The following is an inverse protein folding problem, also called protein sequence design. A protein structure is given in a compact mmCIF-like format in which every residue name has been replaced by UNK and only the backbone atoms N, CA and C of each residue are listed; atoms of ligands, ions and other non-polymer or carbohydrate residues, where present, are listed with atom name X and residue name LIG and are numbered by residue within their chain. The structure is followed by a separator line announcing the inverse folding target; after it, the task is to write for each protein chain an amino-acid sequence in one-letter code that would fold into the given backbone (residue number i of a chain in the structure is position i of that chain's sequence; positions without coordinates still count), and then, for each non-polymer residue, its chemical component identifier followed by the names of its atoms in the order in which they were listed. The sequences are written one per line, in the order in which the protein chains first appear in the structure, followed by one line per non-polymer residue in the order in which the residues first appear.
data_IF_325258991017
#
_entry.id   IF_325258991017
#
_cell.length_a   1.000
_cell.length_b   1.000
_cell.length_c   1.000
_cell.angle_alpha   90.00
_cell.angle_beta   90.00
_cell.angle_gamma   90.00
#
_symmetry.space_group_name_H-M   'P 1'
#
loop_
_entity.id
_entity.type
_entity.pdbx_description
1 polymer ?
#
# COMPACT_ATOMS: atom_id res chain seq x y z
N UNK A 1 7.62 -68.95 47.13
CA UNK A 1 7.84 -67.41 46.26
C UNK A 1 6.78 -66.47 46.00
N UNK A 2 6.48 -65.61 46.55
CA UNK A 2 5.13 -64.86 46.59
C UNK A 2 5.82 -63.76 45.53
N UNK A 3 5.66 -63.24 44.37
CA UNK A 3 5.90 -61.82 43.66
C UNK A 3 4.50 -61.02 43.83
N UNK A 4 4.51 -59.64 44.76
CA UNK A 4 3.31 -58.65 44.63
C UNK A 4 3.85 -57.98 43.65
N UNK A 5 2.55 -57.50 42.58
CA UNK A 5 2.84 -56.75 41.69
C UNK A 5 2.00 -55.50 41.82
N UNK A 6 2.85 -54.40 42.23
CA UNK A 6 1.84 -53.40 42.37
C UNK A 6 1.60 -52.57 41.22
N UNK A 7 0.23 -52.60 41.29
CA UNK A 7 -0.50 -51.34 39.80
C UNK A 7 -0.57 -50.35 40.15
N UNK A 8 0.98 -49.55 39.58
CA UNK A 8 0.47 -47.95 39.77
C UNK A 8 -0.62 -47.35 38.86
N UNK A 9 -1.75 -47.12 39.79
CA UNK A 9 -2.30 -46.31 39.45
C UNK A 9 -1.96 -44.55 38.55
N UNK A 10 -2.06 -44.40 37.19
CA UNK A 10 -1.63 -43.35 36.62
C UNK A 10 -3.05 -42.42 37.08
N UNK A 11 -2.36 -40.83 37.65
CA UNK A 11 -3.35 -40.20 38.18
C UNK A 11 -4.42 -39.33 36.66
N UNK A 12 -5.41 -40.04 37.06
CA UNK A 12 -6.30 -39.72 35.87
C UNK A 12 -6.85 -38.13 36.12
N UNK A 13 -6.14 -37.66 36.91
CA UNK A 13 -6.79 -36.14 37.13
C UNK A 13 -5.81 -35.19 36.63
N UNK A 14 -4.42 -35.57 36.68
CA UNK A 14 -3.27 -34.66 36.07
C UNK A 14 -3.75 -34.85 34.59
N UNK A 15 -4.06 -35.58 33.77
CA UNK A 15 -4.10 -35.91 32.20
C UNK A 15 -5.65 -34.94 32.01
N UNK A 16 -6.84 -34.71 33.16
CA UNK A 16 -7.47 -34.37 33.04
C UNK A 16 -7.56 -32.72 33.41
N UNK A 17 -6.79 -32.31 34.19
CA UNK A 17 -6.20 -30.69 34.13
C UNK A 17 -5.74 -30.43 33.01
N UNK A 18 -4.92 -30.87 32.49
CA UNK A 18 -3.60 -30.42 31.45
C UNK A 18 -4.73 -30.51 30.12
N UNK A 19 -5.58 -31.28 29.94
CA UNK A 19 -6.73 -30.87 28.71
C UNK A 19 -7.60 -30.00 29.34
N UNK A 20 -8.19 -29.48 30.42
CA UNK A 20 -8.91 -28.50 30.69
C UNK A 20 -8.45 -27.22 30.08
N UNK A 21 -6.80 -27.36 30.80
CA UNK A 21 -5.91 -25.77 30.38
C UNK A 21 -5.88 -25.80 29.35
N UNK A 22 -5.39 -26.61 28.43
CA UNK A 22 -5.56 -26.44 27.16
C UNK A 22 -6.75 -26.11 26.32
N UNK A 23 -7.96 -26.77 26.73
CA UNK A 23 -9.25 -26.32 26.00
C UNK A 23 -9.04 -24.64 26.37
N UNK A 24 -8.97 -24.49 27.66
CA UNK A 24 -8.85 -22.76 27.87
C UNK A 24 -8.29 -21.81 27.17
N UNK A 25 -6.64 -22.21 27.12
CA UNK A 25 -6.07 -21.56 26.07
C UNK A 25 -6.62 -21.45 24.70
N UNK A 26 -6.91 -22.43 24.05
CA UNK A 26 -7.69 -22.19 22.79
C UNK A 26 -8.82 -21.82 22.60
N UNK A 27 -9.39 -21.38 23.97
CA UNK A 27 -10.84 -20.75 23.62
C UNK A 27 -10.71 -19.02 23.60
N UNK A 28 -9.77 -19.17 24.76
CA UNK A 28 -9.16 -17.57 24.49
C UNK A 28 -8.29 -17.81 23.50
N UNK A 29 -7.48 -18.20 23.12
CA UNK A 29 -6.65 -17.70 21.73
C UNK A 29 -7.70 -17.46 20.52
N UNK A 30 -8.93 -18.12 20.82
CA UNK A 30 -10.27 -17.63 19.52
C UNK A 30 -11.10 -16.47 19.79
N UNK A 31 -10.80 -16.22 20.94
CA UNK A 31 -11.62 -14.43 21.79
C UNK A 31 -10.88 -14.06 21.03
N UNK A 32 -9.61 -13.79 21.68
CA UNK A 32 -8.54 -12.65 20.95
C UNK A 32 -8.84 -12.55 19.55
N UNK A 33 -8.63 -13.66 18.80
CA UNK A 33 -8.93 -13.60 16.97
C UNK A 33 -9.89 -12.85 16.47
N UNK A 34 -11.03 -13.17 17.17
CA UNK A 34 -12.54 -12.60 17.22
C UNK A 34 -12.58 -11.38 17.29
N UNK A 35 -12.44 -11.14 18.46
CA UNK A 35 -12.18 -9.33 18.86
C UNK A 35 -10.78 -8.51 18.13
N UNK A 36 -10.39 -9.08 17.87
CA UNK A 36 -8.94 -8.54 16.93
C UNK A 36 -9.79 -8.13 15.08
N UNK A 37 -10.65 -8.92 15.00
CA UNK A 37 -10.83 -8.96 13.81
C UNK A 37 -11.93 -7.84 13.15
N UNK A 38 -12.93 -7.70 13.79
CA UNK A 38 -13.66 -6.37 13.60
C UNK A 38 -12.69 -5.20 13.71
N UNK A 39 -11.85 -4.68 14.53
CA UNK A 39 -11.24 -3.12 14.35
C UNK A 39 -10.15 -3.54 13.10
N UNK A 40 -9.37 -4.86 12.97
CA UNK A 40 -9.08 -4.60 11.58
C UNK A 40 -9.75 -4.62 10.71
N UNK A 41 -10.63 -5.30 10.26
CA UNK A 41 -11.79 -5.29 9.36
C UNK A 41 -12.23 -3.71 8.79
N UNK A 42 -12.75 -2.78 10.13
CA UNK A 42 -13.26 -1.24 9.94
C UNK A 42 -11.61 -0.28 9.49
N UNK A 43 -10.21 -0.92 10.31
CA UNK A 43 -9.20 -0.24 9.19
C UNK A 43 -9.22 -0.05 7.92
N UNK A 44 -9.68 -1.51 7.80
CA UNK A 44 -9.16 -2.04 5.77
C UNK A 44 -10.28 -1.46 5.40
N UNK A 45 -11.69 -0.99 6.09
CA UNK A 45 -12.46 -0.82 5.30
C UNK A 45 -11.96 0.93 5.20
N UNK A 46 -12.25 1.48 6.10
CA UNK A 46 -11.68 2.42 5.90
C UNK A 46 -10.18 2.96 5.53
N UNK A 47 -9.58 2.30 5.29
CA UNK A 47 -8.25 2.34 3.94
C UNK A 47 -8.33 1.89 2.69
N UNK A 48 -9.84 1.45 2.57
CA UNK A 48 -10.12 1.71 0.38
C UNK A 48 -9.77 3.07 0.12
N UNK A 49 -9.46 3.07 -1.27
CA UNK A 49 -9.77 4.27 -1.77
C UNK A 49 -10.73 5.08 -1.33
N UNK A 50 -11.61 5.90 -1.85
CA UNK A 50 -13.38 6.79 -2.17
C UNK A 50 -12.50 6.98 -3.69
N UNK A 51 -13.42 6.20 -4.41
CA UNK A 51 -13.64 6.40 -5.66
C UNK A 51 -13.56 4.96 -6.52
N UNK A 52 -13.74 4.94 -7.73
CA UNK A 52 -14.05 3.38 -8.21
C UNK A 52 -12.41 3.23 -9.67
N UNK A 53 -12.83 1.74 -9.64
CA UNK A 53 -11.28 0.94 -10.14
C UNK A 53 -11.46 1.31 -11.87
N UNK A 54 -12.61 1.48 -12.58
CA UNK A 54 -12.92 1.32 -14.31
C UNK A 54 -13.07 3.07 -14.20
N UNK A 55 -13.75 3.76 -14.14
CA UNK A 55 -13.07 5.11 -14.00
C UNK A 55 -11.97 5.81 -13.95
N UNK A 56 -10.74 5.16 -13.14
CA UNK A 56 -9.80 5.24 -12.70
C UNK A 56 -8.67 4.50 -13.92
N UNK A 57 -8.93 3.63 -13.94
CA UNK A 57 -8.19 3.27 -15.48
C UNK A 57 -8.67 3.94 -16.68
N UNK A 58 -9.71 4.34 -17.05
CA UNK A 58 -9.44 5.39 -18.25
C UNK A 58 -9.02 6.35 -18.26
N UNK A 59 -9.11 7.46 -16.92
CA UNK A 59 -8.47 8.41 -16.83
C UNK A 59 -6.53 8.01 -17.09
N UNK A 60 -6.34 6.69 -16.60
CA UNK A 60 -4.78 6.43 -16.50
C UNK A 60 -4.52 6.09 -17.92
N UNK A 61 -5.13 5.36 -18.44
CA UNK A 61 -4.83 4.82 -20.32
C UNK A 61 -4.87 6.53 -20.74
N UNK A 62 -5.56 7.20 -20.52
CA UNK A 62 -6.09 8.22 -21.53
C UNK A 62 -4.77 9.14 -21.21
N UNK A 63 -4.01 9.41 -20.04
CA UNK A 63 -3.22 10.38 -19.40
C UNK A 63 -1.81 10.26 -19.36
N UNK A 64 -1.74 9.03 -18.14
CA UNK A 64 -0.99 8.58 -17.95
C UNK A 64 0.30 7.50 -18.34
N UNK A 65 -0.60 6.30 -18.89
CA UNK A 65 0.02 5.61 -19.69
C UNK A 65 0.63 5.94 -20.64
N UNK A 66 1.05 6.79 -21.15
CA UNK A 66 2.09 7.28 -22.37
C UNK A 66 3.44 6.92 -22.17
N UNK A 67 3.67 7.10 -20.37
CA UNK A 67 5.18 7.16 -19.71
C UNK A 67 4.89 6.16 -18.64
N UNK A 68 4.04 5.89 -18.34
CA UNK A 68 4.05 4.70 -16.82
C UNK A 68 3.69 3.73 -17.77
N UNK A 69 3.34 3.59 -19.29
CA UNK A 69 3.12 2.38 -19.37
C UNK A 69 1.71 1.99 -19.11
N UNK A 70 0.78 1.16 -20.10
CA UNK A 70 -1.10 0.57 -19.94
C UNK A 70 -0.89 -0.09 -18.84
N UNK A 71 -0.09 -0.31 -18.29
CA UNK A 71 0.15 -1.43 -16.78
C UNK A 71 0.50 -0.45 -15.72
N UNK A 72 1.23 0.76 -15.81
CA UNK A 72 1.41 1.27 -14.63
C UNK A 72 2.84 1.20 -14.17
N UNK A 73 3.36 -0.44 -14.99
CA UNK A 73 4.81 -1.30 -14.58
C UNK A 73 6.64 -0.22 -14.85
N UNK A 74 5.94 1.21 -15.82
CA UNK A 74 7.06 2.25 -16.08
C UNK A 74 7.54 1.78 -17.29
N UNK A 75 8.10 2.61 -17.69
CA UNK A 75 8.58 2.70 -19.07
C UNK A 75 10.26 3.55 -18.85
N UNK A 76 11.23 3.74 -20.35
CA UNK A 76 11.95 4.58 -20.35
C UNK A 76 11.96 6.11 -20.07
N UNK A 77 10.72 6.29 -20.00
CA UNK A 77 9.95 7.72 -20.00
C UNK A 77 9.76 7.68 -18.81
N UNK A 78 9.17 7.11 -17.78
CA UNK A 78 8.30 7.46 -16.75
C UNK A 78 8.43 6.16 -16.11
N UNK A 79 8.22 6.36 -14.88
CA UNK A 79 8.53 4.91 -13.29
C UNK A 79 7.54 4.25 -13.18
N UNK A 80 8.12 2.85 -12.90
CA UNK A 80 6.58 1.95 -12.44
C UNK A 80 5.76 2.60 -11.57
N UNK A 81 5.30 3.40 -11.59
CA UNK A 81 4.07 3.68 -10.06
C UNK A 81 3.57 2.90 -9.03
N UNK A 82 4.07 1.46 -9.33
CA UNK A 82 2.98 0.41 -8.79
C UNK A 82 3.94 0.40 -7.02
N UNK A 83 4.92 0.40 -7.15
CA UNK A 83 5.85 0.43 -5.74
C UNK A 83 5.48 1.55 -4.84
N UNK A 84 5.90 2.89 -5.29
CA UNK A 84 5.45 3.84 -4.63
C UNK A 84 3.82 4.46 -4.21
N UNK A 85 2.72 3.74 -5.23
CA UNK A 85 2.04 3.76 -4.98
C UNK A 85 0.91 2.80 -3.40
N UNK A 86 1.91 2.01 -3.46
CA UNK A 86 1.55 0.85 -2.51
C UNK A 86 2.05 1.65 -1.27
N UNK A 87 2.99 2.58 -1.07
CA UNK A 87 3.69 2.99 0.29
C UNK A 87 2.92 4.28 0.07
N UNK A 88 2.45 4.91 -0.40
CA UNK A 88 1.73 6.40 -0.97
C UNK A 88 0.31 6.31 0.07
N UNK A 89 -0.24 7.14 0.63
CA UNK A 89 -1.67 7.84 1.14
C UNK A 89 -1.96 8.32 0.01
N UNK A 90 -3.28 8.36 -0.16
CA UNK A 90 -4.70 9.01 -0.98
C UNK A 90 -4.00 10.78 -1.32
N UNK A 91 -3.96 11.39 0.15
CA UNK A 91 -3.73 13.01 -0.14
C UNK A 91 -2.10 13.07 -0.84
N UNK A 92 -1.32 12.47 -0.52
CA UNK A 92 -0.02 12.42 -0.59
C UNK A 92 -0.23 12.30 -2.45
N UNK A 93 -0.80 11.28 -2.37
CA UNK A 93 -0.91 11.21 -4.76
C UNK A 93 -1.98 11.96 -4.86
N UNK A 94 -2.70 12.88 -4.49
CA UNK A 94 -3.84 13.95 -4.73
C UNK A 94 -2.66 14.84 -4.93
N UNK A 95 -2.08 15.65 -3.68
CA UNK A 95 -0.47 16.18 -4.14
C UNK A 95 -0.21 16.88 -4.73
N UNK A 96 0.64 15.15 -5.25
CA UNK A 96 1.93 14.87 -6.17
C UNK A 96 1.61 15.07 -7.70
N UNK A 97 -0.11 14.53 -8.31
CA UNK A 97 -0.48 14.73 -9.16
C UNK A 97 -1.54 15.92 -9.62
N UNK A 98 -1.82 16.61 -8.79
CA UNK A 98 -2.43 17.72 -9.11
C UNK A 98 -1.61 18.91 -9.27
N UNK A 99 -0.67 18.42 -8.25
CA UNK A 99 0.30 20.11 -7.60
C UNK A 99 1.96 19.64 -7.80
N UNK A 100 2.45 18.56 -8.52
CA UNK A 100 3.25 17.73 -8.43
C UNK A 100 4.10 18.04 -7.23
N UNK A 101 3.72 18.20 -6.10
CA UNK A 101 4.15 18.44 -4.47
C UNK A 101 5.29 17.45 -4.18
N UNK A 102 6.42 17.95 -4.73
CA UNK A 102 8.00 17.48 -4.23
C UNK A 102 7.71 15.11 -4.47
N UNK A 103 8.23 14.82 -5.52
CA UNK A 103 8.86 13.48 -5.81
C UNK A 103 10.26 13.85 -4.77
N UNK A 104 10.64 15.47 -5.53
CA UNK A 104 11.88 15.67 -5.22
C UNK A 104 12.43 16.08 -3.72
N UNK A 105 12.10 15.68 -2.28
CA UNK A 105 12.63 16.35 -0.89
C UNK A 105 13.11 14.85 -0.55
N UNK A 106 14.07 14.22 -0.57
CA UNK A 106 14.69 13.33 0.81
C UNK A 106 14.61 14.06 2.03
N UNK A 107 14.31 13.35 3.12
CA UNK A 107 13.78 14.02 4.22
C UNK A 107 15.70 14.31 4.92
N UNK A 108 16.06 13.75 3.98
CA UNK A 108 17.50 14.47 4.81
C UNK A 108 17.73 15.62 3.83
N UNK A 109 17.20 16.54 3.47
CA UNK A 109 17.71 18.19 3.67
C UNK A 109 17.27 19.19 4.58
N UNK A 110 17.54 18.48 5.54
CA UNK A 110 17.53 19.66 6.73
C UNK A 110 18.78 19.62 7.36
N UNK A 111 19.51 19.81 6.35
CA UNK A 111 21.00 20.76 6.19
C UNK A 111 21.72 21.50 5.47
N UNK A 112 22.26 22.89 6.30
CA UNK A 112 22.36 23.54 5.39
C UNK A 112 21.91 24.07 4.02
N UNK A 113 20.90 25.31 3.94
CA UNK A 113 20.46 26.25 2.33
C UNK A 113 20.96 26.27 1.07
N UNK A 114 22.46 26.73 2.01
CA UNK A 114 23.70 26.83 0.72
C UNK A 114 23.87 25.85 0.04
N UNK A 115 24.50 24.41 0.29
CA UNK A 115 24.70 23.51 -0.63
C UNK A 115 23.49 22.91 -1.35
N UNK A 116 22.37 23.14 -1.01
CA UNK A 116 20.93 22.70 -1.35
C UNK A 116 20.94 23.75 -3.05
N UNK A 117 21.64 24.61 -2.55
CA UNK A 117 21.07 26.00 -3.53
C UNK A 117 21.96 26.06 -4.39
N UNK A 118 23.20 25.52 -4.21
CA UNK A 118 24.33 25.60 -5.09
C UNK A 118 24.09 24.41 -5.94
N UNK A 119 23.40 22.55 -5.53
CA UNK A 119 23.17 21.68 -6.37
C UNK A 119 21.70 22.26 -7.37
N UNK A 120 20.69 22.91 -6.38
CA UNK A 120 19.76 23.87 -7.68
C UNK A 120 20.32 24.66 -8.83
N UNK A 121 21.10 25.53 -8.43
CA UNK A 121 21.87 25.83 -9.61
C UNK A 121 22.45 25.00 -10.53
N UNK A 122 23.29 24.51 -10.12
CA UNK A 122 24.31 23.43 -11.13
C UNK A 122 23.25 22.40 -12.17
N UNK A 123 22.24 22.40 -11.40
CA UNK A 123 20.81 21.52 -12.42
C UNK A 123 20.02 22.35 -12.88
N UNK A 124 20.37 23.87 -12.69
CA UNK A 124 19.26 24.63 -13.74
C UNK A 124 20.38 25.09 -14.89
N UNK A 125 21.55 25.18 -14.55
CA UNK A 125 22.76 25.17 -15.40
C UNK A 125 22.97 24.03 -16.40
N UNK A 126 22.88 22.70 -15.75
CA UNK A 126 23.02 21.58 -16.86
C UNK A 126 21.91 21.46 -17.95
N UNK A 127 20.74 22.40 -18.22
CA UNK A 127 19.65 22.12 -18.71
C UNK A 127 19.49 20.91 -18.92
N UNK A 128 19.15 20.28 -17.83
CA UNK A 128 18.20 18.59 -18.34
C UNK A 128 16.91 18.66 -18.73
N UNK A 129 17.12 19.90 -19.67
CA UNK A 129 15.51 19.85 -20.71
C UNK A 129 15.75 18.52 -22.10
N UNK A 130 16.11 17.62 -21.22
CA UNK A 130 15.69 16.32 -21.90
C UNK A 130 14.94 15.13 -21.23
N UNK A 131 14.55 15.62 -19.83
CA UNK A 131 14.35 14.46 -19.17
C UNK A 131 12.65 14.88 -18.59
N UNK A 132 11.61 14.00 -19.69
CA UNK A 132 10.25 13.73 -19.74
C UNK A 132 9.77 13.93 -18.08
N UNK A 133 9.41 15.55 -18.06
CA UNK A 133 8.96 15.40 -16.79
C UNK A 133 7.57 15.82 -16.56
N UNK A 134 7.02 14.77 -15.54
CA UNK A 134 5.72 14.62 -15.24
C UNK A 134 5.01 15.83 -15.06
N UNK A 135 3.81 16.22 -15.50
CA UNK A 135 3.33 17.55 -15.87
C UNK A 135 2.26 17.74 -14.36
N UNK A 136 1.96 18.62 -13.55
CA UNK A 136 1.40 19.24 -12.96
C UNK A 136 -0.41 18.76 -13.62
N UNK A 137 -1.27 18.48 -13.11
CA UNK A 137 -2.77 18.01 -13.71
C UNK A 137 -3.92 18.59 -12.97
N UNK A 138 -3.58 19.86 -12.37
CA UNK A 138 -4.16 20.53 -11.85
C UNK A 138 -5.46 21.37 -12.42
N UNK A 139 -4.86 21.76 -13.78
CA UNK A 139 -5.60 22.31 -14.67
C UNK A 139 -6.43 21.23 -15.74
N UNK A 140 -6.52 20.21 -15.98
CA UNK A 140 -6.88 19.08 -16.49
C UNK A 140 -8.27 18.78 -15.85
N UNK A 141 -9.47 18.69 -16.10
CA UNK A 141 -10.58 18.78 -15.35
C UNK A 141 -10.81 16.88 -15.63
N UNK A 142 -10.76 16.32 -16.60
CA UNK A 142 -10.85 15.01 -16.38
C UNK A 142 -9.52 14.48 -15.29
N UNK A 143 -8.61 14.84 -15.17
CA UNK A 143 -8.02 14.38 -13.99
C UNK A 143 -8.29 14.43 -12.67
N UNK A 144 -8.60 16.09 -12.40
CA UNK A 144 -9.04 16.61 -11.13
C UNK A 144 -10.38 15.82 -10.73
N UNK A 145 -11.26 15.62 -11.69
CA UNK A 145 -12.61 15.32 -11.11
C UNK A 145 -12.28 13.60 -10.80
N UNK A 146 -11.44 12.67 -11.57
CA UNK A 146 -11.10 11.34 -11.39
C UNK A 146 -9.61 11.49 -10.46
N UNK A 147 -9.34 12.54 -9.79
CA UNK A 147 -8.40 12.13 -8.86
C UNK A 147 -8.28 10.80 -7.89
N UNK A 148 -9.60 10.47 -7.10
CA UNK A 148 -10.13 9.51 -6.46
C UNK A 148 -10.08 8.41 -7.01
N UNK A 149 -10.83 8.17 -8.44
CA UNK A 149 -10.75 6.87 -8.80
C UNK A 149 -9.09 6.45 -9.72
N UNK A 150 -8.48 7.18 -9.88
CA UNK A 150 -7.41 7.31 -10.33
C UNK A 150 -6.31 6.46 -9.44
N UNK A 151 -6.45 7.01 -8.13
CA UNK A 151 -5.94 6.52 -7.14
C UNK A 151 -6.81 5.00 -6.26
N UNK A 152 -7.94 4.78 -6.54
CA UNK A 152 -8.70 3.82 -6.33
C UNK A 152 -8.13 2.61 -7.34
N UNK A 153 -7.38 2.79 -8.95
CA UNK A 153 -7.03 2.03 -9.85
C UNK A 153 -5.81 1.93 -9.58
N UNK A 154 -4.84 2.57 -8.72
CA UNK A 154 -3.39 2.51 -9.41
C UNK A 154 -3.26 1.61 -7.77
N UNK A 155 -4.04 1.88 -6.80
CA UNK A 155 -4.11 1.56 -5.14
C UNK A 155 -4.00 -0.07 -5.58
N UNK A 156 -5.31 -0.41 -6.15
CA UNK A 156 -5.64 -1.88 -6.47
C UNK A 156 -4.94 -2.50 -7.10
N UNK A 157 -3.89 -1.93 -8.23
CA UNK A 157 -2.64 -2.69 -8.69
C UNK A 157 -2.07 -3.23 -8.20
N UNK A 158 -1.27 -1.90 -7.35
CA UNK A 158 -0.11 -2.02 -6.35
C UNK A 158 -0.42 -3.20 -5.38
N UNK A 159 -1.73 -3.02 -4.83
CA UNK A 159 -2.11 -4.31 -3.86
C UNK A 159 -1.96 -5.69 -4.74
N UNK A 160 -2.27 -5.89 -5.95
CA UNK A 160 -2.86 -7.17 -6.68
C UNK A 160 -3.86 -7.20 -6.73
N UNK A 161 -5.12 -6.75 -5.99
CA UNK A 161 -6.08 -6.66 -6.05
C UNK A 161 -6.66 -6.44 -7.63
N UNK A 162 -6.36 -5.88 -8.44
CA UNK A 162 -6.52 -5.76 -9.68
C UNK A 162 -5.57 -6.10 -10.82
N UNK A 163 -5.60 -7.09 -11.42
CA UNK A 163 -5.34 -7.67 -12.33
C UNK A 163 -4.90 -6.17 -13.72
N UNK A 164 -3.92 -7.27 -14.51
CA UNK A 164 -3.13 -6.07 -15.64
C UNK A 164 -4.29 -5.71 -16.71
N UNK A 165 -4.58 -4.76 -17.73
CA UNK A 165 -5.50 -4.79 -18.26
C UNK A 165 -6.84 -4.03 -18.06
N UNK A 166 -7.91 -4.50 -18.59
CA UNK A 166 -9.28 -4.03 -18.74
C UNK A 166 -10.22 -4.18 -17.42
N UNK A 167 -10.31 -3.40 -16.58
CA UNK A 167 -11.00 -3.83 -15.24
C UNK A 167 -12.32 -4.19 -15.71
N UNK A 168 -12.83 -5.53 -14.27
CA UNK A 168 -14.05 -5.79 -14.99
C UNK A 168 -14.90 -5.17 -14.32
N UNK A 169 -16.53 -5.10 -15.11
CA UNK A 169 -17.54 -4.54 -14.48
C UNK A 169 -18.18 -5.17 -13.30
#
# INVERSE_FOLDING_TARGET
MSQCSTIARKPRHAAALGAALVAALALAGCAVQVQNRQPAQEIAQSAKPAGSVYPGWRVFQEKCARCHGPEAGGTPRGPDLLPKVREMGSRQFVGLVLRRYDWSMPAARAGSESAAREALVEDVLQRREGQLVMPAWESEPRVNAHIMDLYAYLSARAQGSQAPGRPAP
#
